data_IF_720541427416
#
_entry.id   IF_720541427416
#
_cell.length_a   1.000
_cell.length_b   1.000
_cell.length_c   1.000
_cell.angle_alpha   90.00
_cell.angle_beta   90.00
_cell.angle_gamma   90.00
#
_symmetry.space_group_name_H-M   'P 1'
#
loop_
_entity.id
_entity.type
_entity.pdbx_description
1 polymer ?
#
# COMPACT_ATOMS: atom_id res chain seq x y z
N UNK A 1 12.52 -7.69 -12.39
CA UNK A 1 12.14 -9.38 -13.56
C UNK A 1 11.58 -8.91 -14.53
N UNK A 2 11.90 -9.61 -15.62
CA UNK A 2 10.54 -9.33 -16.58
C UNK A 2 9.03 -9.75 -16.27
N UNK A 3 8.08 -8.37 -16.93
CA UNK A 3 6.41 -8.91 -16.31
C UNK A 3 6.10 -9.98 -17.38
N UNK A 4 6.83 -10.93 -17.89
CA UNK A 4 6.31 -11.93 -19.07
C UNK A 4 6.84 -13.16 -17.53
N UNK A 5 6.87 -12.88 -16.39
CA UNK A 5 6.83 -13.86 -15.27
C UNK A 5 4.98 -13.76 -14.56
N UNK A 6 4.18 -12.62 -14.81
CA UNK A 6 3.08 -12.90 -14.33
C UNK A 6 1.71 -12.98 -15.70
N UNK A 7 1.14 -13.60 -15.40
CA UNK A 7 -0.11 -14.03 -16.06
C UNK A 7 -0.55 -12.89 -16.90
N UNK A 8 -0.53 -12.94 -18.12
CA UNK A 8 -1.79 -11.91 -18.92
C UNK A 8 -2.67 -11.98 -19.12
N UNK A 9 -3.43 -11.45 -18.71
CA UNK A 9 -5.32 -11.58 -19.00
C UNK A 9 -5.86 -10.47 -19.99
N UNK A 10 -6.32 -10.78 -20.93
CA UNK A 10 -6.89 -9.97 -21.82
C UNK A 10 -8.12 -9.00 -20.60
N UNK A 11 -8.17 -7.61 -21.62
CA UNK A 11 -9.05 -6.88 -20.22
C UNK A 11 -10.66 -7.09 -21.26
N UNK A 12 -11.42 -7.83 -20.29
CA UNK A 12 -12.43 -7.74 -21.76
C UNK A 12 -13.01 -6.62 -20.82
N UNK A 13 -14.19 -6.17 -21.81
CA UNK A 13 -14.62 -5.01 -21.75
C UNK A 13 -16.02 -5.43 -20.19
N UNK A 14 -16.60 -4.42 -20.18
CA UNK A 14 -18.07 -4.62 -19.27
C UNK A 14 -19.00 -4.71 -19.90
N UNK A 15 -19.86 -6.17 -19.40
CA UNK A 15 -21.11 -6.57 -20.43
C UNK A 15 -22.26 -5.66 -20.26
N UNK A 16 -22.46 -4.65 -19.38
CA UNK A 16 -23.29 -3.63 -19.10
C UNK A 16 -24.18 -2.63 -19.91
N UNK A 17 -25.34 -3.06 -20.57
CA UNK A 17 -25.63 -2.01 -21.92
C UNK A 17 -26.24 -1.14 -21.45
N UNK A 18 -26.74 -0.20 -22.17
CA UNK A 18 -27.13 1.25 -21.91
C UNK A 18 -28.85 0.61 -21.00
N UNK A 19 -30.07 -0.34 -21.55
CA UNK A 19 -30.46 -0.92 -21.36
C UNK A 19 -31.13 -0.85 -19.04
N UNK A 20 -30.02 -1.69 -19.28
CA UNK A 20 -29.50 -2.51 -17.91
C UNK A 20 -29.48 -1.15 -16.97
N UNK A 21 -28.28 -0.44 -17.30
CA UNK A 21 -27.85 1.14 -16.65
C UNK A 21 -29.20 1.75 -16.39
N UNK A 22 -30.14 1.52 -17.28
CA UNK A 22 -31.50 2.55 -17.56
C UNK A 22 -32.47 1.64 -16.67
N UNK A 23 -32.66 0.56 -16.37
CA UNK A 23 -33.73 -0.17 -15.49
C UNK A 23 -33.54 -0.03 -14.29
N UNK A 24 -32.27 -0.07 -13.83
CA UNK A 24 -31.13 -0.72 -12.16
C UNK A 24 -31.37 1.36 -11.87
N UNK A 25 -30.85 2.22 -12.91
CA UNK A 25 -31.38 3.51 -12.34
C UNK A 25 -32.85 4.21 -11.72
N UNK A 26 -33.61 3.27 -12.85
CA UNK A 26 -35.35 3.94 -12.34
C UNK A 26 -35.71 3.16 -11.18
N UNK A 27 -35.02 2.01 -10.56
CA UNK A 27 -35.21 0.42 -9.79
C UNK A 27 -34.49 1.65 -8.67
N UNK A 28 -33.26 2.49 -8.97
CA UNK A 28 -32.80 2.86 -7.38
C UNK A 28 -33.69 4.14 -7.23
N UNK A 29 -34.09 4.86 -8.43
CA UNK A 29 -34.99 5.72 -7.54
C UNK A 29 -36.28 5.85 -7.34
N UNK A 30 -36.94 4.57 -7.87
CA UNK A 30 -37.88 4.13 -7.17
C UNK A 30 -38.08 3.53 -5.36
N UNK A 31 -36.87 2.90 -5.63
CA UNK A 31 -36.53 2.06 -3.93
C UNK A 31 -36.38 3.66 -3.13
N UNK A 32 -35.65 4.52 -3.56
CA UNK A 32 -35.44 5.70 -2.39
C UNK A 32 -36.60 6.32 -2.34
N UNK A 33 -37.48 6.59 -3.67
CA UNK A 33 -39.02 7.20 -3.41
C UNK A 33 -39.72 6.14 -2.55
N UNK A 34 -39.42 4.88 -2.30
CA UNK A 34 -40.37 3.84 -1.54
C UNK A 34 -39.84 4.15 0.45
N UNK A 35 -38.66 4.72 0.52
CA UNK A 35 -38.04 5.19 1.78
C UNK A 35 -38.28 6.69 1.89
N UNK A 36 -39.26 7.44 1.18
CA UNK A 36 -39.26 8.72 1.49
C UNK A 36 -38.22 9.59 0.73
N UNK A 37 -37.83 9.69 0.20
CA UNK A 37 -35.98 9.99 -0.13
C UNK A 37 -36.30 10.18 -1.94
N UNK A 38 -36.55 11.70 -2.25
CA UNK A 38 -36.58 12.04 -3.35
C UNK A 38 -35.20 12.26 -4.08
N UNK A 39 -34.77 11.37 -5.39
CA UNK A 39 -33.33 11.33 -5.47
C UNK A 39 -33.59 11.31 -7.19
N UNK A 40 -32.71 12.27 -8.25
CA UNK A 40 -32.44 11.38 -9.68
C UNK A 40 -31.03 11.22 -9.63
N UNK A 41 -31.53 9.91 -10.45
CA UNK A 41 -29.87 9.49 -11.13
C UNK A 41 -29.42 10.67 -12.58
N UNK A 42 -28.02 10.83 -12.29
CA UNK A 42 -27.33 12.21 -12.85
C UNK A 42 -26.41 11.06 -14.28
N UNK A 43 -25.53 10.71 -13.16
CA UNK A 43 -24.44 10.18 -14.33
C UNK A 43 -24.10 8.50 -13.53
N UNK A 44 -23.55 8.01 -14.69
CA UNK A 44 -23.51 6.38 -14.11
C UNK A 44 -21.90 5.96 -14.72
N UNK A 45 -21.39 5.80 -13.71
CA UNK A 45 -19.65 5.40 -13.69
C UNK A 45 -19.55 3.64 -13.84
N UNK A 46 -19.54 3.04 -15.19
CA UNK A 46 -19.65 1.53 -14.99
C UNK A 46 -18.38 1.34 -14.70
N UNK A 47 -17.39 0.50 -13.86
CA UNK A 47 -16.71 0.08 -12.92
C UNK A 47 -16.16 -1.08 -13.79
N UNK A 48 -14.38 -1.68 -13.03
CA UNK A 48 -14.35 -3.04 -13.53
C UNK A 48 -14.95 -4.05 -12.68
N UNK A 49 -15.47 -3.61 -11.17
CA UNK A 49 -15.98 -4.43 -9.89
C UNK A 49 -17.47 -3.65 -9.42
N UNK A 50 -17.85 -2.60 -9.54
CA UNK A 50 -18.97 -1.77 -9.13
C UNK A 50 -19.49 -1.23 -10.37
N UNK A 51 -20.71 -0.61 -10.29
CA UNK A 51 -20.59 0.32 -11.11
C UNK A 51 -21.60 1.54 -10.21
N UNK A 52 -20.85 2.89 -10.70
CA UNK A 52 -21.52 3.98 -9.67
C UNK A 52 -22.76 4.89 -10.27
N UNK A 53 -23.89 4.98 -9.74
CA UNK A 53 -24.99 5.62 -9.92
C UNK A 53 -24.70 6.72 -9.15
N UNK A 54 -24.76 7.99 -9.30
CA UNK A 54 -24.29 9.60 -9.09
C UNK A 54 -26.07 10.09 -9.16
N UNK A 55 -26.20 10.33 -8.17
CA UNK A 55 -27.69 10.81 -7.46
C UNK A 55 -28.19 12.25 -7.19
N UNK A 56 -28.59 13.07 -7.55
CA UNK A 56 -29.11 14.42 -7.34
C UNK A 56 -29.96 14.32 -6.04
N UNK A 57 -29.91 14.85 -5.09
CA UNK A 57 -31.07 14.71 -3.86
C UNK A 57 -31.57 16.38 -4.12
N UNK A 58 -32.62 15.72 -3.73
CA UNK A 58 -33.96 16.82 -3.31
C UNK A 58 -33.60 17.90 -2.46
N UNK A 59 -33.60 19.47 -2.52
CA UNK A 59 -33.26 20.34 -2.05
C UNK A 59 -33.96 19.73 -0.29
N UNK A 60 -33.06 20.10 0.79
CA UNK A 60 -33.62 19.57 1.58
C UNK A 60 -33.13 18.08 2.51
N UNK A 61 -33.11 17.19 1.35
CA UNK A 61 -32.97 15.99 1.53
C UNK A 61 -31.18 16.01 1.99
N UNK A 62 -30.96 15.01 3.19
CA UNK A 62 -29.64 14.96 3.79
C UNK A 62 -29.04 13.98 3.10
N UNK A 63 -27.54 13.72 2.86
CA UNK A 63 -27.21 12.70 2.20
C UNK A 63 -27.12 11.45 3.61
N UNK A 64 -27.34 11.47 4.52
CA UNK A 64 -27.53 10.81 5.72
C UNK A 64 -28.41 9.77 5.59
N UNK A 65 -29.34 10.53 5.31
CA UNK A 65 -30.54 9.26 5.02
C UNK A 65 -30.87 8.62 3.97
N UNK A 66 -29.77 8.41 2.62
CA UNK A 66 -29.29 7.29 2.25
C UNK A 66 -28.55 6.48 3.02
N UNK A 67 -27.43 6.95 3.64
CA UNK A 67 -26.46 5.90 3.90
C UNK A 67 -27.11 5.13 5.15
N UNK A 68 -28.44 5.86 5.59
CA UNK A 68 -29.02 5.68 6.90
C UNK A 68 -29.71 3.72 6.63
N UNK A 69 -30.01 3.75 4.93
CA UNK A 69 -31.10 3.00 5.11
C UNK A 69 -29.90 1.89 3.56
N UNK A 70 -28.74 2.31 3.58
CA UNK A 70 -27.86 1.67 2.72
C UNK A 70 -28.25 -0.35 2.77
N UNK A 71 -28.46 -0.89 3.58
CA UNK A 71 -28.99 -2.54 4.00
C UNK A 71 -30.09 -3.03 3.51
N UNK A 72 -31.16 -1.80 3.77
CA UNK A 72 -32.40 -1.72 3.05
C UNK A 72 -32.53 -1.44 1.64
N UNK A 73 -32.00 -0.68 1.18
CA UNK A 73 -31.63 -0.15 -0.06
C UNK A 73 -31.21 -1.26 -0.86
N UNK A 74 -29.73 -2.35 -0.69
CA UNK A 74 -29.43 -3.04 -1.05
C UNK A 74 -30.44 -4.44 -1.42
N UNK A 75 -31.20 -4.60 0.16
CA UNK A 75 -32.23 -5.80 -0.22
C UNK A 75 -33.29 -5.80 -1.09
N UNK A 76 -33.74 -4.30 -1.07
CA UNK A 76 -34.83 -3.96 -1.70
C UNK A 76 -34.49 -3.84 -3.40
N UNK A 77 -32.91 -3.67 -3.59
CA UNK A 77 -32.61 -3.60 -5.08
C UNK A 77 -32.23 -5.17 -5.45
N UNK A 78 -31.98 -5.99 -4.78
CA UNK A 78 -31.63 -7.72 -4.44
C UNK A 78 -29.87 -7.76 -4.88
N UNK A 79 -29.27 -6.38 -4.35
CA UNK A 79 -27.76 -6.58 -4.32
C UNK A 79 -27.06 -7.52 -3.09
N UNK A 80 -25.86 -8.06 -2.96
CA UNK A 80 -25.83 -8.46 -1.72
C UNK A 80 -25.41 -7.59 -0.62
N UNK A 81 -24.36 -6.83 -1.27
CA UNK A 81 -24.13 -5.44 -0.46
C UNK A 81 -24.53 -3.78 -1.58
N UNK A 82 -24.29 -2.74 -1.44
CA UNK A 82 -23.93 -1.29 -1.94
C UNK A 82 -22.92 -0.78 -0.65
N UNK A 83 -22.84 0.26 -1.35
CA UNK A 83 -21.73 1.62 -0.39
C UNK A 83 -22.41 2.69 -0.91
N UNK A 84 -22.79 3.65 -0.11
CA UNK A 84 -23.05 4.81 -0.59
C UNK A 84 -22.01 6.12 -0.30
N UNK A 85 -21.52 6.12 -1.14
CA UNK A 85 -20.37 7.33 -1.37
C UNK A 85 -21.29 8.53 -0.87
N UNK A 86 -21.08 9.40 0.02
CA UNK A 86 -21.55 10.65 0.54
C UNK A 86 -21.40 11.81 -0.42
N UNK A 87 -19.72 11.88 -0.65
CA UNK A 87 -19.04 12.92 -1.61
C UNK A 87 -18.53 12.67 -2.62
N UNK A 88 -18.92 12.71 -3.90
CA UNK A 88 -17.87 12.81 -4.97
C UNK A 88 -17.01 14.09 -5.54
N UNK A 89 -16.09 13.94 -5.76
CA UNK A 89 -15.20 14.82 -6.12
C UNK A 89 -15.48 15.57 -6.84
N UNK A 90 -15.79 17.12 -7.31
CA UNK A 90 -15.91 18.28 -8.25
C UNK A 90 -17.55 17.92 -8.57
N UNK A 91 -18.17 17.33 -7.97
CA UNK A 91 -19.63 17.18 -8.27
C UNK A 91 -20.34 17.03 -7.27
N UNK A 92 -21.99 17.72 -6.96
CA UNK A 92 -22.73 18.07 -6.34
C UNK A 92 -23.60 16.87 -5.64
N UNK A 93 -23.01 15.63 -6.23
CA UNK A 93 -24.13 14.33 -6.27
C UNK A 93 -22.88 13.24 -4.79
N UNK A 94 -24.54 12.64 -4.72
CA UNK A 94 -23.77 11.23 -4.10
C UNK A 94 -23.75 10.30 -4.63
N UNK A 95 -23.34 9.13 -4.84
CA UNK A 95 -22.87 8.12 -5.05
C UNK A 95 -23.19 6.83 -4.48
N UNK A 96 -24.24 6.08 -5.20
CA UNK A 96 -24.76 4.63 -4.70
C UNK A 96 -23.55 3.58 -5.61
N UNK A 97 -22.99 2.66 -5.04
CA UNK A 97 -22.21 1.71 -5.89
C UNK A 97 -22.53 0.41 -5.51
N UNK A 98 -22.89 -0.10 -6.72
CA UNK A 98 -23.82 -1.56 -6.89
C UNK A 98 -22.59 -2.51 -7.42
N UNK A 99 -22.79 -3.72 -6.90
CA UNK A 99 -21.68 -4.45 -7.35
C UNK A 99 -22.13 -5.10 -8.88
N UNK A 100 -21.35 -4.83 -9.75
CA UNK A 100 -21.33 -5.83 -11.16
C UNK A 100 -22.00 -7.62 -11.20
N UNK A 101 -22.72 -7.67 -11.97
CA UNK A 101 -22.75 -8.96 -12.20
C UNK A 101 -21.49 -10.03 -12.90
N UNK A 102 -20.63 -9.41 -13.41
CA UNK A 102 -19.57 -10.10 -13.76
C UNK A 102 -18.46 -8.93 -13.49
N UNK A 103 -17.94 -9.51 -12.56
CA UNK A 103 -16.69 -8.70 -11.70
C UNK A 103 -15.28 -9.16 -12.49
N UNK A 104 -14.89 -8.03 -13.16
CA UNK A 104 -13.36 -8.46 -13.64
C UNK A 104 -12.25 -8.90 -12.74
N UNK A 105 -11.37 -9.76 -12.88
CA UNK A 105 -10.19 -9.79 -12.13
C UNK A 105 -8.98 -8.57 -12.26
N UNK A 106 -8.89 -7.57 -11.52
CA UNK A 106 -7.60 -6.49 -12.07
C UNK A 106 -6.41 -7.29 -11.67
N UNK A 107 -5.48 -7.82 -12.91
CA UNK A 107 -4.29 -8.38 -12.81
C UNK A 107 -2.83 -7.95 -12.09
N UNK A 108 -2.48 -8.03 -11.10
CA UNK A 108 -0.78 -7.75 -10.95
C UNK A 108 -0.27 -6.67 -12.21
N UNK A 109 0.00 -7.50 -13.47
CA UNK A 109 0.68 -7.26 -14.66
C UNK A 109 -0.15 -6.15 -14.97
N UNK A 110 -1.56 -6.00 -15.28
CA UNK A 110 -1.98 -5.08 -15.79
C UNK A 110 -1.70 -3.14 -15.27
N UNK A 111 -1.76 -3.89 -13.98
CA UNK A 111 -0.86 -2.21 -12.69
C UNK A 111 0.46 -2.18 -12.89
N UNK A 112 1.29 -3.28 -13.47
CA UNK A 112 3.06 -3.13 -13.04
C UNK A 112 3.05 -2.35 -14.61
N UNK A 113 2.12 -2.94 -15.83
CA UNK A 113 2.38 -2.11 -17.39
C UNK A 113 1.86 -0.67 -17.27
N UNK A 114 0.90 -0.20 -16.74
CA UNK A 114 0.28 1.27 -16.90
C UNK A 114 1.49 1.62 -16.90
N UNK A 115 1.44 3.03 -17.30
CA UNK A 115 2.44 4.49 -17.20
C UNK A 115 2.26 4.71 -15.95
N UNK A 116 1.20 4.85 -15.55
CA UNK A 116 1.44 5.15 -13.83
C UNK A 116 2.68 4.68 -13.07
N UNK A 117 2.88 3.01 -13.47
CA UNK A 117 3.85 2.63 -12.93
C UNK A 117 5.37 2.53 -13.38
N UNK A 118 5.03 2.56 -14.56
CA UNK A 118 6.37 2.37 -15.53
C UNK A 118 7.63 3.68 -15.39
N UNK A 119 6.42 4.74 -15.80
CA UNK A 119 7.29 6.23 -15.72
C UNK A 119 6.70 6.74 -14.11
N UNK A 120 6.37 5.94 -12.93
CA UNK A 120 6.66 6.24 -11.66
C UNK A 120 8.11 7.40 -11.27
N UNK A 121 8.18 8.37 -10.58
CA UNK A 121 9.25 8.71 -10.29
C UNK A 121 9.57 8.31 -8.52
N UNK A 122 7.96 7.51 -8.30
CA UNK A 122 8.40 7.01 -6.69
C UNK A 122 9.61 6.11 -6.41
N UNK A 123 9.88 6.55 -5.10
CA UNK A 123 11.22 5.59 -4.96
C UNK A 123 10.56 4.42 -3.99
N UNK A 124 9.54 4.09 -3.85
CA UNK A 124 9.29 3.10 -3.36
C UNK A 124 7.14 2.67 -3.45
N UNK A 125 7.54 2.46 -5.44
CA UNK A 125 6.63 2.63 -5.62
C UNK A 125 5.65 1.45 -5.10
N UNK A 126 4.65 0.91 -4.76
CA UNK A 126 3.47 0.16 -4.40
C UNK A 126 2.44 0.30 -5.52
N UNK A 127 1.65 -0.92 -6.35
CA UNK A 127 0.65 -1.04 -7.09
C UNK A 127 -0.19 -1.62 -5.68
N UNK A 128 -1.64 -1.03 -6.48
CA UNK A 128 -2.83 -1.70 -4.84
C UNK A 128 -3.76 -1.60 -5.89
N UNK A 129 -3.86 -1.67 -7.31
CA UNK A 129 -4.86 -1.99 -7.93
C UNK A 129 -5.47 -0.83 -9.30
N UNK A 130 -6.28 -0.97 -9.20
CA UNK A 130 -7.42 -0.02 -10.08
C UNK A 130 -8.59 0.53 -9.22
N UNK A 131 -8.52 1.89 -9.70
CA UNK A 131 -10.00 2.38 -8.83
C UNK A 131 -11.09 2.02 -9.39
N UNK A 132 -12.45 2.52 -8.96
CA UNK A 132 -13.56 2.36 -9.61
C UNK A 132 -14.17 2.79 -10.74
N UNK A 133 -12.93 3.33 -11.78
CA UNK A 133 -12.97 4.01 -13.05
C UNK A 133 -12.45 2.82 -13.70
N UNK A 134 -11.73 2.00 -13.20
CA UNK A 134 -10.60 1.16 -13.90
C UNK A 134 -9.11 2.05 -14.30
N UNK A 135 -8.88 3.10 -13.36
CA UNK A 135 -7.54 3.53 -13.25
C UNK A 135 -6.63 3.08 -12.49
N UNK A 136 -5.33 2.21 -12.78
CA UNK A 136 -4.09 2.30 -12.42
C UNK A 136 -4.18 2.67 -10.56
N UNK A 137 -4.15 2.26 -9.76
CA UNK A 137 -3.23 3.16 -8.45
C UNK A 137 -2.31 2.87 -7.77
N UNK A 138 -1.37 3.61 -8.13
CA UNK A 138 0.30 3.56 -7.40
C UNK A 138 0.48 4.79 -6.06
N UNK A 139 0.94 3.85 -5.40
CA UNK A 139 1.77 4.97 -4.55
C UNK A 139 3.07 5.06 -3.88
N UNK A 140 3.30 5.95 -3.39
CA UNK A 140 4.97 5.77 -3.11
C UNK A 140 5.30 5.32 -1.32
N UNK A 141 5.80 4.46 -0.97
CA UNK A 141 5.39 4.14 0.67
C UNK A 141 6.55 5.27 1.36
N UNK A 142 8.09 5.74 0.38
CA UNK A 142 8.59 6.85 1.23
C UNK A 142 7.82 8.43 1.49
N UNK A 143 6.37 8.22 0.44
CA UNK A 143 5.85 9.47 1.24
C UNK A 143 4.62 9.05 2.33
N UNK A 144 4.40 8.14 1.96
CA UNK A 144 3.56 7.04 2.92
C UNK A 144 3.77 6.42 4.03
N UNK A 145 5.28 6.97 4.61
CA UNK A 145 6.26 5.62 5.23
C UNK A 145 6.18 4.98 6.05
N UNK A 146 4.83 4.66 6.72
CA UNK A 146 3.97 3.75 7.27
C UNK A 146 2.81 3.17 6.95
N UNK A 147 2.59 2.18 6.59
CA UNK A 147 1.06 1.39 6.26
C UNK A 147 0.62 0.72 7.34
N UNK A 148 -0.64 0.84 7.58
CA UNK A 148 -0.93 -0.54 8.60
C UNK A 148 -2.10 -1.11 7.33
N UNK A 149 -2.12 -2.06 7.23
CA UNK A 149 -2.95 -3.04 7.02
C UNK A 149 -3.79 -3.93 7.19
N UNK A 150 -5.41 -4.32 7.01
CA UNK A 150 -6.21 -4.90 8.19
C UNK A 150 -7.50 -4.81 6.79
N UNK A 151 -7.77 -6.49 7.32
CA UNK A 151 -9.04 -7.35 6.77
C UNK A 151 -9.54 -8.54 7.36
N UNK A 152 -10.28 -8.80 6.99
CA UNK A 152 -11.14 -10.12 7.21
C UNK A 152 -10.80 -11.66 6.76
N UNK A 153 -10.33 -12.47 7.37
CA UNK A 153 -9.86 -13.40 6.32
C UNK A 153 -10.93 -13.91 4.78
N UNK A 154 -10.28 -13.86 3.65
CA UNK A 154 -10.91 -14.08 2.85
C UNK A 154 -11.07 -13.04 1.96
N UNK A 155 -10.96 -11.41 3.14
CA UNK A 155 -10.64 -10.16 2.03
C UNK A 155 -9.96 -9.51 1.28
N UNK A 156 -9.28 -10.72 1.21
CA UNK A 156 -7.48 -10.29 0.19
C UNK A 156 -6.27 -9.63 0.96
N UNK A 157 -6.24 -9.64 2.36
CA UNK A 157 -5.17 -8.76 2.79
C UNK A 157 -3.71 -9.47 2.21
N UNK A 158 -3.50 -10.92 2.20
CA UNK A 158 -2.50 -11.54 1.74
C UNK A 158 -1.99 -11.08 0.55
N UNK A 159 -2.97 -11.59 -0.52
CA UNK A 159 -2.72 -11.24 -1.75
C UNK A 159 -2.59 -9.48 -1.50
N UNK A 160 -3.18 -9.10 -1.44
CA UNK A 160 -2.82 -7.61 -1.33
C UNK A 160 -1.31 -6.93 -0.99
N UNK A 161 -1.11 -7.88 -0.13
CA UNK A 161 0.43 -7.53 0.84
C UNK A 161 1.65 -8.26 -0.63
N UNK A 162 1.75 -9.39 -0.70
CA UNK A 162 2.44 -9.99 -1.91
C UNK A 162 2.05 -8.52 -3.09
N UNK A 163 0.55 -8.38 -3.44
CA UNK A 163 1.07 -7.15 -4.98
C UNK A 163 2.03 -6.18 -4.32
N UNK A 164 2.33 -5.82 -3.03
CA UNK A 164 2.68 -4.44 -2.35
C UNK A 164 4.04 -4.93 -2.53
N UNK A 165 4.62 -6.30 -2.35
CA UNK A 165 6.18 -6.71 -2.26
C UNK A 165 6.00 -6.91 -3.26
N UNK A 166 6.20 -7.17 -4.44
CA UNK A 166 5.95 -8.20 -6.17
C UNK A 166 6.30 -6.29 -6.20
N UNK A 167 5.28 -5.45 -6.18
CA UNK A 167 5.38 -3.78 -6.86
C UNK A 167 7.24 -4.02 -6.56
N UNK A 168 7.64 -3.84 -5.39
CA UNK A 168 8.64 -3.43 -5.39
C UNK A 168 9.96 -4.08 -6.17
N UNK A 169 10.06 -5.80 -5.96
CA UNK A 169 10.55 -6.64 -6.58
C UNK A 169 10.84 -6.23 -7.78
N UNK A 170 9.62 -5.92 -8.46
CA UNK A 170 9.44 -5.52 -9.89
C UNK A 170 10.28 -4.15 -10.24
N UNK A 171 10.57 -3.29 -9.25
CA UNK A 171 11.29 -2.21 -9.66
C UNK A 171 12.18 -1.65 -8.83
N UNK A 172 12.69 -2.09 -7.90
CA UNK A 172 14.00 -2.07 -7.12
C UNK A 172 15.09 -2.96 -7.00
N UNK A 173 16.06 -2.73 -6.42
CA UNK A 173 17.59 -3.37 -6.43
C UNK A 173 17.77 -4.08 -4.92
N UNK A 174 18.31 -4.93 -4.94
CA UNK A 174 18.79 -5.19 -3.54
C UNK A 174 19.50 -4.39 -2.57
N UNK A 175 20.55 -3.37 -3.63
CA UNK A 175 21.45 -2.79 -2.92
C UNK A 175 20.09 -1.30 -3.17
N UNK A 176 19.21 -1.73 -2.75
CA UNK A 176 18.44 0.25 -3.03
C UNK A 176 17.19 -0.08 -1.72
N UNK A 177 17.06 -1.39 -2.10
CA UNK A 177 16.15 -1.90 -0.89
C UNK A 177 16.20 -3.31 0.21
N UNK A 178 16.00 -3.24 1.35
CA UNK A 178 16.23 -4.52 2.01
C UNK A 178 15.03 -4.72 2.92
N UNK A 179 14.95 -6.29 3.10
CA UNK A 179 13.15 -6.12 3.77
C UNK A 179 13.98 -7.18 4.83
N UNK A 180 12.95 -6.77 6.01
CA UNK A 180 12.83 -7.96 7.19
C UNK A 180 10.97 -8.08 7.61
N UNK A 181 10.83 -9.27 7.17
CA UNK A 181 9.36 -10.38 6.96
C UNK A 181 9.43 -10.95 8.23
N UNK A 182 8.36 -10.64 9.01
CA UNK A 182 7.80 -11.28 9.82
C UNK A 182 6.92 -12.24 9.91
N UNK A 183 6.70 -13.47 9.66
CA UNK A 183 5.46 -14.14 9.32
C UNK A 183 5.79 -15.13 10.66
N UNK A 184 4.59 -14.75 11.40
CA UNK A 184 4.48 -15.65 12.84
C UNK A 184 3.71 -16.95 12.49
N UNK A 185 3.01 -17.21 11.32
CA UNK A 185 2.03 -18.11 11.15
C UNK A 185 3.08 -19.30 10.09
N UNK A 186 3.77 -18.70 9.19
CA UNK A 186 4.64 -19.71 8.91
C UNK A 186 4.18 -20.00 7.45
N UNK A 187 2.75 -19.21 6.82
CA UNK A 187 1.85 -19.20 5.61
C UNK A 187 2.49 -18.39 4.93
N UNK A 188 2.41 -16.95 4.77
CA UNK A 188 2.20 -16.25 3.83
C UNK A 188 3.85 -15.15 3.72
N UNK A 189 4.84 -15.55 3.99
CA UNK A 189 5.80 -14.85 3.84
C UNK A 189 7.19 -15.60 3.76
N UNK A 190 6.60 -16.55 4.29
CA UNK A 190 8.17 -17.92 4.29
C UNK A 190 8.50 -18.20 2.46
N UNK A 191 7.57 -18.02 1.72
CA UNK A 191 8.05 -18.10 0.53
C UNK A 191 8.76 -16.93 -0.19
N UNK A 192 9.02 -16.21 0.26
CA UNK A 192 10.13 -14.68 -0.12
C UNK A 192 11.85 -15.69 0.77
N UNK A 193 11.47 -16.19 1.50
CA UNK A 193 13.00 -16.98 1.37
C UNK A 193 14.02 -17.00 0.35
N UNK A 194 15.51 -16.97 0.94
CA UNK A 194 16.26 -16.90 -0.20
C UNK A 194 16.40 -15.24 -1.70
N UNK A 195 15.96 -14.30 -1.22
CA UNK A 195 15.80 -13.28 -2.27
C UNK A 195 16.94 -12.59 -1.43
N UNK A 196 17.63 -11.89 -2.44
CA UNK A 196 18.76 -10.88 -2.00
C UNK A 196 18.30 -10.32 -1.23
N UNK A 197 17.18 -9.54 -1.26
CA UNK A 197 16.42 -7.96 -0.51
C UNK A 197 16.44 -8.77 0.99
N UNK A 198 16.64 -9.74 1.32
CA UNK A 198 16.35 -10.20 2.77
C UNK A 198 17.58 -9.44 3.37
N UNK A 199 17.21 -9.38 4.91
CA UNK A 199 18.59 -9.02 5.59
C UNK A 199 18.91 -10.28 6.35
N UNK A 200 17.44 -11.05 6.71
CA UNK A 200 17.84 -11.73 7.26
C UNK A 200 16.61 -13.22 7.31
N UNK A 201 16.97 -14.31 7.19
CA UNK A 201 15.63 -15.16 7.28
C UNK A 201 14.17 -14.68 7.13
N UNK A 202 13.04 -15.11 6.98
CA UNK A 202 11.98 -14.89 7.02
C UNK A 202 11.71 -15.02 8.70
N UNK A 203 11.22 -13.97 9.54
CA UNK A 203 11.56 -14.01 11.24
C UNK A 203 9.91 -14.74 11.64
N UNK A 204 9.96 -16.23 12.03
CA UNK A 204 8.80 -17.03 12.82
C UNK A 204 9.02 -16.96 14.21
N UNK A 205 9.71 -16.71 14.84
CA UNK A 205 9.86 -16.77 16.10
C UNK A 205 9.69 -15.25 16.78
N UNK A 206 8.71 -14.95 17.49
CA UNK A 206 8.26 -13.60 17.89
C UNK A 206 9.19 -12.89 19.14
N UNK A 207 10.03 -14.18 19.84
CA UNK A 207 11.02 -13.13 20.37
C UNK A 207 12.39 -12.81 19.31
N UNK A 208 12.73 -13.40 18.30
CA UNK A 208 13.45 -12.88 17.32
C UNK A 208 12.72 -11.86 16.39
N UNK A 209 11.63 -11.95 16.90
CA UNK A 209 10.63 -10.15 15.90
C UNK A 209 10.56 -9.81 16.74
N UNK A 210 10.66 -9.40 17.99
CA UNK A 210 10.94 -8.16 18.87
C UNK A 210 12.61 -7.45 18.74
N UNK A 211 13.37 -8.75 18.64
CA UNK A 211 15.13 -8.40 18.34
C UNK A 211 15.08 -7.72 16.96
N UNK A 212 14.50 -7.68 16.21
CA UNK A 212 14.48 -7.43 14.37
C UNK A 212 13.92 -5.80 14.58
N UNK A 213 12.54 -6.14 15.66
CA UNK A 213 12.01 -4.33 15.44
C UNK A 213 13.55 -3.61 16.25
N UNK A 214 13.86 -4.03 17.41
CA UNK A 214 15.34 -3.14 18.02
C UNK A 214 15.97 -2.83 16.98
N UNK A 215 16.65 -3.94 16.72
CA UNK A 215 17.77 -3.86 15.27
C UNK A 215 17.67 -2.78 14.63
N UNK A 216 16.25 -2.28 13.87
CA UNK A 216 15.53 -1.46 13.07
C UNK A 216 15.58 -0.09 14.50
N UNK A 217 15.49 0.12 15.11
CA UNK A 217 15.52 0.88 15.87
C UNK A 217 17.08 1.60 16.39
N UNK A 218 17.52 0.60 16.51
CA UNK A 218 19.20 1.07 16.72
C UNK A 218 20.22 1.53 15.01
N UNK A 219 19.31 0.93 14.09
CA UNK A 219 20.36 0.98 12.50
C UNK A 219 19.27 2.66 12.39
N UNK A 220 18.01 2.93 12.65
CA UNK A 220 17.60 4.31 12.47
C UNK A 220 18.38 5.73 13.49
N UNK A 221 19.29 4.79 14.93
CA UNK A 221 19.99 5.99 15.54
C UNK A 221 21.02 6.22 15.27
N UNK A 222 21.53 5.12 14.38
CA UNK A 222 22.72 5.22 13.59
C UNK A 222 22.80 5.60 12.83
N UNK A 223 21.42 5.78 11.89
CA UNK A 223 21.70 6.28 10.11
C UNK A 223 21.77 7.69 10.58
N UNK A 224 20.70 8.47 11.69
CA UNK A 224 21.06 9.87 11.96
C UNK A 224 22.06 9.93 12.16
N UNK A 225 22.81 9.55 13.48
CA UNK A 225 24.29 10.19 13.37
C UNK A 225 25.16 10.43 11.96
N UNK A 226 25.14 9.54 11.10
CA UNK A 226 25.69 9.40 9.91
C UNK A 226 25.12 10.51 8.94
N UNK A 227 23.54 10.89 8.89
CA UNK A 227 23.11 11.99 8.33
C UNK A 227 23.47 13.15 8.99
N UNK A 228 24.08 13.21 10.13
CA UNK A 228 24.62 14.42 11.22
C UNK A 228 25.85 14.89 10.78
N UNK A 229 26.38 13.39 10.68
CA UNK A 229 27.77 14.18 10.27
C UNK A 229 28.50 14.39 8.82
N UNK A 230 27.51 14.05 8.07
CA UNK A 230 27.74 14.70 6.67
C UNK A 230 26.35 15.91 6.24
N UNK A 231 25.72 16.38 7.27
CA UNK A 231 24.98 17.82 7.27
C UNK A 231 23.72 17.34 6.36
N UNK A 232 23.33 16.57 5.97
CA UNK A 232 22.27 15.92 5.19
C UNK A 232 20.66 15.56 6.07
N UNK A 233 19.82 15.77 5.36
CA UNK A 233 18.37 15.87 6.33
C UNK A 233 17.95 14.15 6.30
N UNK A 234 18.38 13.91 4.95
CA UNK A 234 17.25 12.57 4.74
C UNK A 234 18.70 11.54 3.72
N UNK A 235 18.28 10.06 3.78
CA UNK A 235 18.93 8.88 3.32
C UNK A 235 18.92 9.71 1.47
N UNK A 236 18.43 10.11 1.12
CA UNK A 236 18.85 10.56 -0.51
C UNK A 236 19.84 11.63 -0.02
N UNK A 237 19.39 12.53 0.07
CA UNK A 237 21.14 13.44 0.31
C UNK A 237 22.20 12.79 0.59
N UNK A 238 22.17 11.85 1.91
CA UNK A 238 23.11 10.81 2.58
C UNK A 238 23.96 10.29 1.03
N UNK A 239 23.05 9.53 0.14
CA UNK A 239 23.36 8.50 -1.00
C UNK A 239 24.10 9.48 -2.06
N UNK A 240 23.59 10.69 -2.23
CA UNK A 240 24.10 11.51 -3.13
C UNK A 240 25.60 12.24 -2.74
N UNK A 241 25.85 12.49 -1.65
CA UNK A 241 27.10 12.57 -1.10
C UNK A 241 28.36 11.49 -1.36
N UNK A 242 27.19 10.34 -1.05
CA UNK A 242 28.25 9.15 -1.40
C UNK A 242 28.65 9.40 -2.66
N UNK A 243 27.89 9.17 -3.53
CA UNK A 243 28.00 9.51 -5.17
C UNK A 243 29.13 10.42 -5.38
N UNK A 244 28.95 11.89 -5.10
CA UNK A 244 29.60 12.86 -5.35
C UNK A 244 31.07 12.34 -4.81
N UNK A 245 31.48 11.78 -3.52
CA UNK A 245 32.56 11.25 -2.97
C UNK A 245 33.77 10.43 -3.93
N UNK A 246 32.30 9.25 -4.20
CA UNK A 246 32.60 8.11 -5.19
C UNK A 246 33.35 8.24 -6.20
N UNK A 247 32.69 9.71 -7.16
CA UNK A 247 33.22 10.17 -8.70
C UNK A 247 34.40 11.02 -8.71
N UNK A 248 34.60 11.77 -7.17
CA UNK A 248 36.00 12.26 -6.92
C UNK A 248 37.26 11.36 -6.68
N UNK A 249 36.91 10.01 -6.83
CA UNK A 249 38.16 9.34 -5.65
C UNK A 249 37.83 9.64 -4.69
N UNK A 250 37.70 9.77 -3.69
CA UNK A 250 37.75 10.29 -2.41
C UNK A 250 36.19 9.90 -1.04
N UNK A 251 36.84 8.53 -0.70
CA UNK A 251 35.41 7.77 -0.37
C UNK A 251 35.32 8.47 1.00
N UNK A 252 34.53 8.87 1.48
CA UNK A 252 34.43 9.18 2.97
C UNK A 252 34.42 8.52 4.41
N UNK A 253 35.62 8.27 5.28
CA UNK A 253 35.64 7.29 6.18
C UNK A 253 34.40 7.35 6.75
N UNK A 254 33.94 6.05 7.44
CA UNK A 254 33.06 6.13 8.78
C UNK A 254 33.42 6.90 9.81
N UNK A 255 32.48 8.08 10.32
CA UNK A 255 32.67 8.61 11.37
C UNK A 255 32.57 8.39 12.54
N UNK A 256 31.43 6.66 12.70
CA UNK A 256 31.12 6.63 14.33
C UNK A 256 32.14 5.21 14.28
N UNK A 257 33.32 5.06 13.80
CA UNK A 257 34.01 3.71 13.64
C UNK A 257 35.36 4.12 14.60
N UNK A 258 34.85 2.66 15.92
CA UNK A 258 36.08 3.04 16.75
C UNK A 258 37.29 1.68 16.49
N UNK A 259 38.46 2.29 16.74
CA UNK A 259 39.94 0.93 16.74
C UNK A 259 38.82 -0.16 17.75
N UNK A 260 38.72 -1.27 16.80
CA UNK A 260 38.40 -2.55 17.24
C UNK A 260 36.96 -2.85 16.90
N UNK A 261 36.70 -2.29 16.64
CA UNK A 261 35.07 -2.23 16.31
C UNK A 261 34.87 -3.64 14.92
N UNK A 262 35.92 -3.58 14.15
CA UNK A 262 36.12 -4.86 13.27
C UNK A 262 37.97 -4.57 12.82
N UNK A 263 38.12 -5.79 11.90
CA UNK A 263 39.24 -6.15 11.82
C UNK A 263 40.23 -5.19 10.62
N UNK A 264 39.52 -4.19 10.47
CA UNK A 264 40.45 -2.80 9.72
C UNK A 264 41.26 -1.81 10.36
N UNK A 265 42.21 -1.79 9.67
CA UNK A 265 43.41 -0.79 11.02
C UNK A 265 42.97 0.40 10.45
N UNK A 266 42.46 0.94 9.61
CA UNK A 266 41.62 2.47 9.48
C UNK A 266 39.88 2.27 9.56
N UNK A 267 39.18 3.84 9.64
CA UNK A 267 37.82 3.28 9.22
C UNK A 267 37.61 3.01 8.02
N UNK A 268 36.75 2.22 7.78
CA UNK A 268 35.71 1.54 6.50
C UNK A 268 35.64 3.09 5.37
N UNK A 269 35.49 2.85 4.54
CA UNK A 269 34.73 3.99 3.43
C UNK A 269 33.06 3.67 3.88
N UNK A 270 32.61 4.49 3.95
CA UNK A 270 31.14 4.52 4.13
C UNK A 270 30.54 4.33 2.85
N UNK A 271 29.45 3.47 2.76
CA UNK A 271 28.51 2.48 1.61
C UNK A 271 27.28 3.85 1.30
N UNK A 272 26.64 3.63 0.09
CA UNK A 272 25.41 3.83 0.26
C UNK A 272 24.27 3.14 1.20
N UNK A 273 23.11 3.83 1.59
CA UNK A 273 22.40 2.69 2.59
C UNK A 273 21.19 2.70 1.82
N UNK A 274 20.54 1.94 1.97
CA UNK A 274 19.52 1.15 1.49
C UNK A 274 17.97 1.60 1.81
N UNK A 275 16.94 1.81 1.63
CA UNK A 275 15.55 1.59 2.40
C UNK A 275 15.13 0.17 3.12
N UNK A 276 14.87 0.29 4.44
CA UNK A 276 14.47 -0.68 4.99
C UNK A 276 12.94 -0.97 4.95
N UNK A 277 12.59 -2.06 4.92
CA UNK A 277 11.07 -1.93 4.49
C UNK A 277 11.25 -3.44 5.71
N UNK A 278 10.01 -3.30 6.73
CA UNK A 278 9.41 -4.22 7.75
C UNK A 278 8.20 -4.14 7.72
N UNK A 279 8.31 -6.05 7.36
CA UNK A 279 6.95 -6.28 6.59
C UNK A 279 6.38 -7.33 7.80
N UNK A 280 5.33 -7.07 8.23
CA UNK A 280 4.97 -8.16 9.72
C UNK A 280 3.26 -8.58 8.81
N UNK A 281 3.18 -10.01 8.76
CA UNK A 281 1.96 -10.24 8.11
C UNK A 281 0.83 -10.19 9.65
N UNK A 282 1.56 -10.41 10.74
CA UNK A 282 -0.20 -10.52 11.52
C UNK A 282 0.87 -10.22 12.51
N UNK A 283 0.21 -9.00 12.39
CA UNK A 283 0.30 -7.66 13.73
C UNK A 283 0.20 -7.93 14.97
N UNK A 284 -0.90 -8.38 15.13
CA UNK A 284 -1.93 -8.83 15.98
C UNK A 284 -1.25 -10.13 17.32
N UNK A 285 -0.78 -11.12 16.61
CA UNK A 285 0.10 -12.13 17.33
C UNK A 285 1.65 -11.42 17.99
N UNK A 286 2.11 -10.36 17.35
CA UNK A 286 3.06 -10.09 17.71
C UNK A 286 2.91 -8.88 19.15
N UNK A 287 1.73 -7.94 19.30
CA UNK A 287 1.40 -7.66 19.94
C UNK A 287 0.72 -8.70 21.45
N UNK A 288 0.52 -9.85 21.38
CA UNK A 288 -0.06 -10.72 22.21
C UNK A 288 1.29 -11.46 23.13
N UNK A 289 2.45 -11.61 22.51
CA UNK A 289 3.40 -12.31 23.02
C UNK A 289 4.11 -10.78 23.92
N UNK A 290 4.47 -9.90 23.14
CA UNK A 290 5.49 -8.86 23.97
C UNK A 290 4.60 -7.27 23.49
N UNK A 291 3.47 -7.24 24.37
CA UNK A 291 2.61 -6.26 23.71
C UNK A 291 2.85 -4.97 23.77
N UNK A 292 3.49 -4.47 25.24
CA UNK A 292 4.33 -3.50 25.17
C UNK A 292 5.43 -2.79 25.24
N UNK A 293 6.46 -3.75 25.04
CA UNK A 293 7.89 -3.82 24.33
C UNK A 293 7.33 -3.30 22.74
N UNK A 294 7.11 -4.11 22.24
CA UNK A 294 6.89 -3.78 20.96
C UNK A 294 5.83 -2.38 20.13
N UNK A 295 4.92 -2.18 21.42
CA UNK A 295 4.43 -1.27 20.89
C UNK A 295 5.19 0.14 20.72
N UNK A 296 6.22 0.62 22.37
CA UNK A 296 7.35 1.51 22.33
C UNK A 296 8.52 1.60 21.19
N UNK A 297 8.66 -0.06 20.48
CA UNK A 297 9.78 0.19 19.40
C UNK A 297 8.72 0.78 17.99
N UNK A 298 7.40 0.21 17.78
CA UNK A 298 6.73 0.59 16.73
C UNK A 298 6.23 2.13 16.50
N UNK A 299 6.00 2.52 17.80
CA UNK A 299 6.10 4.20 18.75
C UNK A 299 7.51 4.65 17.91
N UNK A 300 8.43 4.38 18.60
CA UNK A 300 9.64 4.78 18.17
C UNK A 300 10.22 5.00 16.54
N UNK A 301 9.75 3.98 15.89
CA UNK A 301 10.34 3.59 14.36
C UNK A 301 8.90 4.49 13.68
N UNK A 302 7.58 4.97 14.09
CA UNK A 302 6.86 5.12 13.29
C UNK A 302 6.74 7.09 13.55
N UNK A 303 7.16 7.33 14.44
CA UNK A 303 7.89 8.92 14.85
C UNK A 303 9.20 9.57 14.09
N UNK A 304 10.09 8.88 13.45
CA UNK A 304 11.47 9.02 13.22
C UNK A 304 12.47 8.55 11.84
N UNK A 305 11.27 6.94 11.70
CA UNK A 305 12.16 6.58 10.53
C UNK A 305 11.84 6.97 9.43
N UNK A 306 11.44 7.95 9.07
CA UNK A 306 11.31 8.77 7.55
C UNK A 306 12.25 9.11 6.86
N UNK A 307 12.82 10.02 7.67
CA UNK A 307 13.76 10.47 7.35
C UNK A 307 15.57 9.75 6.81
N UNK A 308 15.74 8.69 7.74
CA UNK A 308 16.52 7.22 7.31
C UNK A 308 16.35 6.43 6.46
N UNK A 309 15.35 6.27 6.09
CA UNK A 309 14.75 5.31 4.82
C UNK A 309 14.09 4.05 5.43
#
# INVERSE_FOLDING_TARGET
>A
PSLDLLDHRPVTAQDITQEEIMETSKRIEQQLSNFNIKATVKDVLVGPVVTRYELELQPGVKASKVTNIDNDLARALMFRSIRVAEVISGKPYIGIETPNDHRQVVSLRDVLDSNEFRQSKALLPMALGKDISGKPIVIDLAKTPHLLVAGSTGSGKSVGINTMILSLLFRVKPEEVKFIMIDPKVVELSIYNGIPHLLTEVVTDMKKAANALRWCVDEMERRYQLLSHLRVRNIEGYNEKIDEAAAMNLPIPDPTWKPGDSMHSMPPALGKLSYIIVIVDEFADLMMVAGKQIEELIARLTQKARAIG
#
